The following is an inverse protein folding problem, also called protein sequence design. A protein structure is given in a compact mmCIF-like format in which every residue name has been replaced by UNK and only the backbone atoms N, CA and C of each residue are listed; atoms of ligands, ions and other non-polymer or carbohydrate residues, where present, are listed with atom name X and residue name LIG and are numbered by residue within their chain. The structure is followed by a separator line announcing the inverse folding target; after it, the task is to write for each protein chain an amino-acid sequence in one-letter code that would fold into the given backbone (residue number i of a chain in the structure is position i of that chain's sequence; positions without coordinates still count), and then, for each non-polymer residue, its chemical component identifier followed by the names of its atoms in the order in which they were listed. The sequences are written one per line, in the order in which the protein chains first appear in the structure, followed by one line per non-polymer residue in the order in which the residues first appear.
data_IF_865811599885
#
_entry.id   IF_865811599885
#
_cell.length_a   1.000
_cell.length_b   1.000
_cell.length_c   1.000
_cell.angle_alpha   90.00
_cell.angle_beta   90.00
_cell.angle_gamma   90.00
#
_symmetry.space_group_name_H-M   'P 1'
#
loop_
_entity.id
_entity.type
_entity.pdbx_description
1 polymer ?
#
# COMPACT_ATOMS: atom_id res chain seq x y z
N UNK A 1 29.69 40.11 33.92
CA UNK A 1 30.10 39.31 33.26
C UNK A 1 29.46 37.96 33.32
N UNK A 2 28.70 37.30 34.28
CA UNK A 2 28.07 36.25 34.92
C UNK A 2 26.74 36.07 34.34
N UNK A 3 25.89 37.39 34.41
CA UNK A 3 24.95 37.17 33.78
C UNK A 3 24.65 36.91 32.31
N UNK A 4 25.88 37.13 31.13
CA UNK A 4 25.85 37.09 30.51
C UNK A 4 25.86 35.85 29.70
N UNK A 5 27.18 34.93 30.34
CA UNK A 5 27.33 33.70 30.45
C UNK A 5 25.99 32.53 30.88
N UNK A 6 25.16 32.96 31.87
CA UNK A 6 23.72 32.23 31.77
C UNK A 6 22.85 32.57 30.81
N UNK A 7 22.26 33.71 30.59
CA UNK A 7 21.89 33.86 29.10
C UNK A 7 22.34 33.11 28.01
N UNK A 8 23.36 33.00 27.61
CA UNK A 8 23.56 32.21 26.63
C UNK A 8 23.78 30.49 26.97
N UNK A 9 24.02 29.77 28.10
CA UNK A 9 23.31 28.59 28.54
C UNK A 9 22.30 28.38 28.17
N UNK A 10 21.32 29.19 28.63
CA UNK A 10 20.46 28.75 28.39
C UNK A 10 19.58 29.22 27.13
N UNK A 11 20.09 29.41 26.38
CA UNK A 11 19.99 29.56 25.04
C UNK A 11 20.12 28.15 24.10
N UNK A 12 21.40 27.91 24.51
CA UNK A 12 22.18 26.82 24.03
C UNK A 12 21.42 25.33 24.31
N UNK A 13 20.38 25.53 25.53
CA UNK A 13 19.72 24.05 26.69
C UNK A 13 18.38 24.09 25.17
N UNK A 14 17.69 25.55 25.41
CA UNK A 14 16.63 25.59 24.92
C UNK A 14 16.36 25.17 22.83
N UNK A 15 17.36 25.44 22.56
CA UNK A 15 18.04 24.98 21.18
C UNK A 15 18.00 23.78 20.62
N UNK A 16 18.40 22.95 21.88
CA UNK A 16 18.70 21.28 22.02
C UNK A 16 17.49 20.37 22.14
N UNK A 17 16.13 21.16 22.57
CA UNK A 17 15.11 20.55 22.46
C UNK A 17 14.11 20.82 21.22
N UNK A 18 14.61 20.71 20.27
CA UNK A 18 13.86 21.03 18.51
C UNK A 18 14.73 19.62 18.38
N UNK A 19 14.36 18.48 18.66
CA UNK A 19 13.71 17.02 17.63
C UNK A 19 12.83 16.75 17.33
N UNK A 20 11.92 17.12 16.70
CA UNK A 20 10.98 16.30 16.38
C UNK A 20 10.82 15.47 15.13
N UNK A 21 11.75 14.36 16.39
CA UNK A 21 11.58 13.32 15.03
C UNK A 21 9.95 13.23 14.76
N UNK A 22 10.01 13.32 13.51
CA UNK A 22 8.51 12.62 12.85
C UNK A 22 8.70 11.45 12.76
N UNK A 23 7.92 10.62 13.62
CA UNK A 23 7.92 8.80 14.31
C UNK A 23 6.81 9.04 13.08
N UNK A 24 6.35 9.18 11.68
CA UNK A 24 5.53 8.56 11.26
C UNK A 24 5.46 7.31 10.67
N UNK A 25 5.25 6.15 11.50
CA UNK A 25 5.53 5.00 11.37
C UNK A 25 4.92 4.02 9.72
N UNK A 26 3.61 5.15 9.88
CA UNK A 26 3.09 4.58 8.94
C UNK A 26 2.39 5.62 7.87
N UNK A 27 3.04 5.62 6.46
CA UNK A 27 3.11 6.95 5.70
C UNK A 27 2.14 6.69 4.21
N UNK A 28 0.67 7.22 4.39
CA UNK A 28 -0.27 6.97 3.07
C UNK A 28 0.76 6.70 2.18
N UNK A 29 0.37 5.74 1.37
CA UNK A 29 1.10 5.82 -0.52
C UNK A 29 -0.09 5.73 -1.37
N UNK A 30 -1.09 6.37 -1.32
CA UNK A 30 -2.17 6.32 -2.03
C UNK A 30 -2.07 7.24 -3.35
N UNK A 31 -1.20 8.59 -3.66
CA UNK A 31 -1.35 9.73 -4.57
C UNK A 31 0.23 8.98 -5.67
N UNK A 32 -0.50 9.83 -7.04
CA UNK A 32 0.69 9.81 -8.00
C UNK A 32 1.28 8.50 -8.78
N UNK A 33 0.37 7.56 -8.50
CA UNK A 33 0.62 6.05 -8.72
C UNK A 33 -0.30 6.06 -10.72
N UNK A 34 0.73 5.66 -11.23
CA UNK A 34 0.14 5.38 -12.97
C UNK A 34 -0.63 3.84 -13.21
N UNK A 35 -1.41 3.94 -14.04
CA UNK A 35 -2.60 2.90 -14.32
C UNK A 35 -2.15 2.52 -15.94
N UNK A 36 -2.13 1.70 -16.48
CA UNK A 36 -2.64 0.82 -17.63
C UNK A 36 -3.11 -0.09 -17.66
N UNK A 37 -4.21 -0.42 -18.31
CA UNK A 37 -5.11 -1.46 -18.97
C UNK A 37 -4.39 -2.07 -20.15
N UNK A 38 -4.14 -2.98 -19.76
CA UNK A 38 -4.01 -4.04 -21.23
C UNK A 38 -5.08 -4.20 -21.98
N UNK A 39 -4.76 -4.36 -23.46
CA UNK A 39 -5.51 -4.79 -25.01
C UNK A 39 -5.41 -6.16 -24.78
N UNK A 40 -4.30 -6.42 -24.73
CA UNK A 40 -4.03 -7.83 -25.26
C UNK A 40 -3.48 -8.58 -24.10
N UNK A 41 -4.77 -9.59 -24.08
CA UNK A 41 -4.81 -10.84 -22.87
C UNK A 41 -4.18 -12.23 -22.96
N UNK A 42 -3.56 -11.65 -24.68
CA UNK A 42 -2.55 -13.32 -24.98
C UNK A 42 -1.57 -13.09 -25.19
N UNK A 43 -0.93 -11.48 -24.72
CA UNK A 43 0.93 -11.79 -25.34
C UNK A 43 1.58 -12.11 -24.12
N UNK A 44 2.17 -12.80 -23.65
CA UNK A 44 3.41 -13.24 -22.78
C UNK A 44 4.43 -11.75 -22.65
N UNK A 45 4.25 -10.87 -23.62
CA UNK A 45 5.12 -9.82 -23.23
C UNK A 45 4.48 -8.33 -23.73
N UNK A 46 3.89 -8.04 -22.79
CA UNK A 46 3.29 -6.42 -22.42
C UNK A 46 4.71 -6.02 -22.13
N UNK A 47 5.23 -4.79 -23.51
CA UNK A 47 6.46 -3.79 -22.98
C UNK A 47 5.73 -2.73 -22.14
N UNK A 48 5.96 -2.23 -20.64
CA UNK A 48 5.28 -2.13 -19.70
C UNK A 48 6.40 -0.93 -20.18
N UNK A 49 7.53 -0.26 -20.80
CA UNK A 49 8.00 0.92 -21.07
C UNK A 49 6.79 1.84 -22.33
N UNK A 50 6.88 1.49 -22.64
CA UNK A 50 5.99 1.80 -23.87
C UNK A 50 4.18 1.99 -23.86
N UNK A 51 3.90 1.32 -22.83
CA UNK A 51 2.17 1.78 -22.28
C UNK A 51 1.68 3.06 -21.73
N UNK A 52 0.96 3.08 -22.35
CA UNK A 52 0.14 5.00 -22.20
C UNK A 52 -0.59 4.85 -20.42
N UNK A 53 0.40 4.94 -19.63
CA UNK A 53 0.06 5.41 -18.74
C UNK A 53 -0.49 6.55 -18.04
N UNK A 54 -1.52 6.41 -17.14
CA UNK A 54 -2.80 7.19 -16.86
C UNK A 54 -2.28 7.40 -15.38
N UNK A 55 -2.19 8.64 -14.71
CA UNK A 55 -2.32 9.19 -13.47
C UNK A 55 -3.19 8.85 -12.65
N UNK A 56 -3.36 8.16 -11.59
CA UNK A 56 -4.38 7.74 -10.88
C UNK A 56 -4.02 8.10 -9.44
N UNK A 57 -5.36 8.26 -8.72
CA UNK A 57 -5.27 8.20 -7.13
C UNK A 57 -5.91 6.87 -6.75
N UNK A 58 -5.09 6.10 -5.17
CA UNK A 58 -5.74 5.15 -4.94
C UNK A 58 -6.82 5.53 -3.38
N UNK A 59 -7.72 4.60 -3.20
CA UNK A 59 -8.02 3.24 -4.06
C UNK A 59 -8.37 3.94 -5.21
N UNK A 60 -8.50 2.61 -6.33
CA UNK A 60 -8.59 3.21 -7.67
C UNK A 60 -9.64 1.58 -7.85
N UNK A 61 -10.43 1.44 -8.77
CA UNK A 61 -11.23 0.33 -9.22
C UNK A 61 -11.56 0.96 -10.80
N UNK A 62 -11.16 0.58 -11.86
CA UNK A 62 -10.91 0.74 -13.05
C UNK A 62 -12.12 -0.33 -13.86
N UNK A 63 -13.06 -0.95 -13.33
CA UNK A 63 -13.93 -1.83 -13.85
C UNK A 63 -15.58 -0.93 -13.75
N UNK A 64 -15.65 0.11 -12.68
CA UNK A 64 -16.22 1.17 -12.91
C UNK A 64 -16.39 2.47 -13.81
N UNK A 65 -14.94 2.45 -14.74
CA UNK A 65 -14.81 3.57 -15.92
C UNK A 65 -15.53 2.76 -17.36
N UNK A 66 -15.95 1.95 -17.00
CA UNK A 66 -16.20 1.17 -18.33
C UNK A 66 -18.33 1.17 -18.67
N UNK A 67 -18.53 1.06 -19.76
CA UNK A 67 -20.20 1.18 -20.01
C UNK A 67 -20.28 -0.35 -19.36
N UNK A 68 -21.27 -0.55 -18.97
CA UNK A 68 -22.20 -1.81 -18.58
C UNK A 68 -22.20 -2.16 -20.17
N UNK A 69 -21.85 -3.43 -20.29
CA UNK A 69 -22.35 -4.53 -21.18
C UNK A 69 -23.16 -5.75 -21.25
N UNK A 70 -24.58 -5.56 -21.71
CA UNK A 70 -25.62 -6.59 -21.43
C UNK A 70 -25.38 -7.51 -22.90
N UNK A 71 -24.22 -7.79 -23.55
CA UNK A 71 -23.87 -8.81 -24.38
C UNK A 71 -22.67 -9.65 -24.20
N UNK A 72 -21.65 -8.76 -23.68
CA UNK A 72 -20.34 -9.72 -23.20
C UNK A 72 -20.07 -9.69 -21.77
N UNK A 73 -20.89 -9.21 -21.41
CA UNK A 73 -20.68 -8.53 -19.79
C UNK A 73 -22.00 -10.00 -18.66
N UNK A 74 -20.89 -10.12 -17.83
CA UNK A 74 -22.06 -11.09 -17.05
C UNK A 74 -22.46 -10.81 -15.85
N UNK A 75 -23.88 -10.82 -15.98
CA UNK A 75 -24.79 -10.86 -14.73
C UNK A 75 -24.64 -10.92 -13.11
N UNK A 76 -23.41 -11.57 -12.68
CA UNK A 76 -23.46 -12.34 -11.83
C UNK A 76 -22.46 -10.71 -11.05
N UNK A 77 -21.76 -10.54 -12.00
CA UNK A 77 -20.37 -8.96 -11.86
C UNK A 77 -21.29 -8.20 -12.36
N UNK A 78 -22.20 -7.82 -12.15
CA UNK A 78 -22.93 -6.78 -12.48
C UNK A 78 -22.67 -5.79 -14.20
N UNK A 79 -22.42 -6.93 -14.89
CA UNK A 79 -22.42 -6.15 -16.30
C UNK A 79 -21.11 -5.68 -16.94
N UNK A 80 -20.11 -5.69 -15.87
CA UNK A 80 -19.02 -4.60 -16.41
C UNK A 80 -18.04 -6.12 -16.61
N UNK A 81 -16.53 -5.58 -17.28
CA UNK A 81 -15.68 -5.95 -17.36
C UNK A 81 -14.54 -6.08 -16.22
N UNK A 82 -13.73 -6.90 -16.34
CA UNK A 82 -12.56 -6.85 -15.60
C UNK A 82 -11.36 -6.56 -16.49
N UNK A 83 -10.63 -7.75 -16.83
CA UNK A 83 -9.32 -7.38 -17.51
C UNK A 83 -7.81 -7.34 -17.03
N UNK A 84 -6.89 -7.34 -17.44
CA UNK A 84 -5.32 -7.34 -16.95
C UNK A 84 -5.10 -5.85 -16.70
N UNK A 85 -4.78 -5.40 -15.86
CA UNK A 85 -4.62 -4.03 -15.13
C UNK A 85 -2.75 -4.08 -14.47
N UNK A 86 -2.60 -3.11 -15.34
CA UNK A 86 -0.94 -3.01 -14.81
C UNK A 86 -1.10 -1.31 -13.50
N UNK A 87 -0.68 -1.70 -12.46
CA UNK A 87 -0.18 -0.16 -11.54
C UNK A 87 1.29 -0.11 -11.59
N UNK A 88 1.70 1.00 -11.67
CA UNK A 88 3.06 1.82 -11.53
C UNK A 88 3.70 3.13 -10.83
N UNK A 89 4.60 2.60 -9.72
CA UNK A 89 4.83 3.74 -8.34
C UNK A 89 6.34 3.91 -8.77
N UNK A 90 6.54 5.12 -8.61
CA UNK A 90 7.83 5.74 -8.61
C UNK A 90 8.04 6.73 -7.24
N UNK A 91 9.52 6.09 -6.74
CA UNK A 91 9.40 6.76 -5.29
C UNK A 91 10.94 6.90 -4.84
N UNK A 92 10.75 7.65 -4.08
CA UNK A 92 12.26 7.45 -3.64
C UNK A 92 12.09 7.69 -2.04
N UNK A 93 12.90 6.74 -1.52
CA UNK A 93 13.09 6.53 0.51
C UNK A 93 14.79 6.64 0.67
N UNK A 94 14.66 7.58 1.86
CA UNK A 94 16.20 7.43 2.30
C UNK A 94 15.91 6.00 3.68
N UNK A 95 16.09 5.19 3.52
CA UNK A 95 16.26 4.15 4.84
C UNK A 95 17.68 4.06 5.26
N UNK A 96 17.68 4.29 6.52
CA UNK A 96 19.02 4.25 7.28
C UNK A 96 19.02 2.58 7.92
N UNK A 97 20.47 1.80 8.23
CA UNK A 97 20.73 0.95 7.85
C UNK A 97 20.31 0.03 9.43
N UNK A 98 19.77 0.71 10.23
CA UNK A 98 18.84 0.40 11.35
C UNK A 98 17.54 -0.21 10.82
N UNK A 99 16.64 0.87 10.11
CA UNK A 99 14.76 0.94 9.55
C UNK A 99 14.90 -0.38 8.47
N UNK A 100 13.87 -1.13 8.37
CA UNK A 100 12.99 -1.34 7.51
C UNK A 100 11.91 -0.75 6.50
N UNK A 101 12.01 -1.17 5.84
CA UNK A 101 10.15 -0.76 5.01
C UNK A 101 10.04 -1.82 4.73
N UNK A 102 8.74 -1.46 4.96
CA UNK A 102 7.27 -2.37 4.12
C UNK A 102 6.13 -2.04 3.30
N UNK A 103 5.74 -2.12 2.75
CA UNK A 103 4.43 -1.88 1.99
C UNK A 103 3.66 -2.59 2.11
N UNK A 104 2.28 -2.13 2.74
CA UNK A 104 1.01 -2.93 2.67
C UNK A 104 -0.23 -2.52 1.93
N UNK A 105 -0.70 -3.48 1.97
CA UNK A 105 -1.88 -3.29 0.75
C UNK A 105 -3.17 -3.72 1.36
N UNK A 106 -4.35 -2.71 1.59
CA UNK A 106 -4.91 -3.83 2.17
C UNK A 106 -6.33 -4.49 2.16
N UNK A 107 -5.81 -4.20 0.35
CA UNK A 107 -7.14 -5.78 -0.91
C UNK A 107 -6.51 -4.53 -1.49
N UNK A 108 -6.47 -5.79 -2.96
CA UNK A 108 -6.14 -5.92 -4.30
C UNK A 108 -7.07 -6.49 -4.46
N UNK A 109 -7.94 -6.65 -5.83
CA UNK A 109 -8.98 -7.70 -6.18
C UNK A 109 -8.49 -7.70 -7.97
N UNK A 110 -8.01 -9.16 -8.42
CA UNK A 110 -7.32 -10.16 -7.70
C UNK A 110 -5.95 -11.07 -8.60
N UNK A 111 -5.88 -12.11 -8.17
CA UNK A 111 -4.86 -13.00 -9.00
C UNK A 111 -3.90 -11.40 -9.08
N UNK A 112 -3.04 -10.68 -8.17
CA UNK A 112 -2.28 -9.59 -8.12
C UNK A 112 -0.59 -9.76 -8.54
N UNK A 113 0.40 -9.89 -8.96
CA UNK A 113 1.67 -10.16 -9.10
C UNK A 113 2.64 -8.97 -8.72
N UNK A 114 3.25 -8.89 -8.06
CA UNK A 114 4.35 -7.75 -7.41
C UNK A 114 5.90 -7.33 -7.75
N UNK A 115 6.61 -6.61 -8.26
CA UNK A 115 7.59 -6.44 -8.69
C UNK A 115 8.11 -5.38 -8.18
N UNK A 116 9.61 -5.15 -7.64
CA UNK A 116 10.22 -3.98 -7.28
C UNK A 116 11.25 -3.39 -7.70
N UNK A 117 11.76 -3.03 -8.64
CA UNK A 117 13.11 -2.71 -9.41
C UNK A 117 13.18 -4.04 -10.60
N UNK A 118 12.22 -4.29 -10.99
CA UNK A 118 12.04 -5.76 -11.99
C UNK A 118 12.26 -6.71 -10.94
N UNK A 119 12.47 -6.77 -9.32
CA UNK A 119 12.82 -8.25 -9.07
C UNK A 119 11.22 -8.96 -8.67
N UNK A 120 11.00 -9.91 -8.68
CA UNK A 120 9.26 -10.23 -8.75
C UNK A 120 9.24 -10.66 -6.68
N UNK A 121 8.28 -10.04 -6.02
CA UNK A 121 8.24 -9.82 -4.59
C UNK A 121 7.43 -11.50 -4.19
N UNK A 122 6.50 -11.32 -5.01
CA UNK A 122 5.40 -12.27 -5.25
C UNK A 122 4.31 -12.51 -5.60
N UNK A 123 3.28 -13.12 -5.24
CA UNK A 123 2.03 -12.99 -5.70
C UNK A 123 0.57 -13.04 -4.19
N UNK A 124 -0.30 -12.43 -4.98
CA UNK A 124 -1.53 -12.70 -3.85
C UNK A 124 -2.61 -12.94 -4.67
N UNK A 125 -3.37 -14.26 -4.49
CA UNK A 125 -4.64 -14.88 -5.45
C UNK A 125 -6.31 -13.74 -5.01
N UNK A 126 -5.89 -13.77 -3.67
CA UNK A 126 -7.06 -13.69 -2.62
C UNK A 126 -7.57 -12.15 -3.06
N UNK A 127 -8.49 -11.32 -3.52
CA UNK A 127 -9.27 -9.97 -3.52
C UNK A 127 -8.88 -9.40 -2.62
N UNK A 128 -9.32 -9.77 -1.47
CA UNK A 128 -10.35 -9.41 0.22
C UNK A 128 -8.95 -9.41 1.14
N UNK A 129 -8.41 -9.73 1.57
CA UNK A 129 -7.41 -10.16 2.68
C UNK A 129 -6.13 -8.97 2.47
N UNK A 130 -5.83 -8.16 3.60
CA UNK A 130 -4.73 -7.49 3.66
C UNK A 130 -3.65 -8.59 3.39
N UNK A 131 -2.41 -7.98 2.65
CA UNK A 131 -0.93 -8.31 3.14
C UNK A 131 -0.04 -7.60 2.69
N UNK A 132 1.29 -7.59 3.25
CA UNK A 132 2.45 -6.49 3.20
C UNK A 132 3.86 -7.60 2.49
N UNK A 133 4.74 -6.85 1.80
CA UNK A 133 5.60 -7.21 1.88
C UNK A 133 6.67 -6.26 2.60
N UNK A 134 8.20 -7.39 2.56
CA UNK A 134 9.55 -6.26 3.06
C UNK A 134 10.25 -6.07 1.93
N UNK A 135 10.64 -4.51 1.81
CA UNK A 135 11.50 -4.01 1.01
C UNK A 135 12.71 -3.92 0.85
N UNK A 136 12.64 -3.77 2.44
CA UNK A 136 14.34 -3.78 3.16
C UNK A 136 15.47 -3.89 1.96
N UNK A 137 15.53 -4.97 1.37
CA UNK A 137 16.74 -6.03 0.41
C UNK A 137 16.43 -5.64 -0.86
N UNK A 138 15.39 -4.79 -1.41
CA UNK A 138 15.23 -4.58 -2.42
C UNK A 138 15.22 -3.50 -3.37
N UNK A 139 16.01 -2.43 -2.13
CA UNK A 139 15.40 -1.04 -2.48
C UNK A 139 16.58 -0.30 -3.76
N UNK A 140 16.75 0.35 -3.96
CA UNK A 140 17.90 1.03 -5.20
C UNK A 140 18.67 1.99 -3.86
N UNK A 141 19.82 2.20 -4.00
CA UNK A 141 20.75 3.26 -2.97
C UNK A 141 19.68 4.34 -3.41
N UNK A 142 20.05 5.67 -1.88
CA UNK A 142 18.88 6.93 -1.57
C UNK A 142 19.22 7.71 -3.03
N UNK A 143 20.12 7.50 -4.16
CA UNK A 143 19.81 8.47 -5.15
C UNK A 143 19.47 7.76 -6.62
N UNK A 144 18.93 6.84 -6.18
CA UNK A 144 18.11 5.99 -7.26
C UNK A 144 16.55 5.83 -7.14
N UNK A 145 15.58 6.40 -8.12
CA UNK A 145 14.42 5.97 -7.57
C UNK A 145 13.91 4.69 -7.56
N UNK A 146 12.88 4.04 -6.59
CA UNK A 146 12.30 2.60 -7.11
C UNK A 146 11.24 2.84 -7.70
N UNK A 147 11.03 1.54 -7.99
CA UNK A 147 10.04 1.69 -9.19
C UNK A 147 9.06 -0.05 -8.80
N UNK A 148 8.05 0.52 -8.07
CA UNK A 148 7.43 -0.16 -7.63
C UNK A 148 6.07 -1.66 -9.11
N UNK A 149 5.86 -2.17 -9.47
CA UNK A 149 5.02 -2.80 -10.72
C UNK A 149 4.34 -3.84 -9.65
N UNK A 150 3.40 -3.49 -9.75
CA UNK A 150 1.55 -4.02 -9.41
C UNK A 150 0.86 -4.37 -10.99
N UNK A 151 0.98 -5.99 -10.73
CA UNK A 151 -0.18 -6.53 -12.14
C UNK A 151 -1.51 -7.00 -11.56
N UNK A 152 -2.55 -7.07 -12.24
CA UNK A 152 -3.89 -7.46 -11.28
C UNK A 152 -4.52 -8.12 -13.00
N UNK A 153 -4.63 -9.48 -12.38
CA UNK A 153 -5.02 -10.45 -13.37
C UNK A 153 -6.81 -10.45 -13.18
N UNK A 154 -7.48 -9.77 -13.77
CA UNK A 154 -9.02 -9.93 -13.67
C UNK A 154 -9.98 -10.73 -14.57
N UNK A 155 -8.80 -11.19 -15.79
CA UNK A 155 -9.27 -12.08 -16.86
C UNK A 155 -10.87 -12.49 -16.52
N UNK A 156 -10.54 -13.49 -15.66
CA UNK A 156 -11.89 -14.14 -15.14
C UNK A 156 -13.00 -13.67 -14.60
N UNK A 157 -13.31 -12.12 -15.15
CA UNK A 157 -14.27 -11.28 -14.64
C UNK A 157 -15.58 -11.94 -14.38
N UNK A 158 -16.11 -13.24 -14.31
CA UNK A 158 -17.23 -14.03 -13.77
C UNK A 158 -16.77 -14.99 -12.43
N UNK A 159 -16.12 -15.12 -11.67
CA UNK A 159 -15.18 -15.18 -10.75
C UNK A 159 -15.78 -15.22 -9.36
N UNK A 160 -17.03 -14.35 -9.31
CA UNK A 160 -17.71 -14.15 -8.17
C UNK A 160 -19.43 -13.68 -8.29
N UNK A 161 -19.58 -13.72 -7.18
CA UNK A 161 -21.90 -14.27 -7.17
C UNK A 161 -21.93 -12.62 -6.96
N UNK A 162 -21.02 -11.23 -7.02
CA UNK A 162 -21.69 -10.30 -6.64
C UNK A 162 -20.25 -9.30 -7.82
N UNK A 163 -20.92 -7.70 -7.92
CA UNK A 163 -20.02 -7.14 -8.56
C UNK A 163 -18.76 -6.74 -7.39
N UNK A 164 -17.30 -7.09 -7.84
CA UNK A 164 -16.06 -6.48 -6.61
C UNK A 164 -15.28 -5.85 -7.51
N UNK A 165 -15.82 -5.28 -8.43
CA UNK A 165 -14.46 -4.14 -8.83
C UNK A 165 -13.49 -4.54 -9.84
N UNK A 166 -11.95 -4.39 -10.00
CA UNK A 166 -10.55 -4.36 -10.30
C UNK A 166 -9.90 -3.26 -10.11
N UNK A 167 -8.78 -4.32 -9.50
CA UNK A 167 -7.95 -3.30 -8.98
C UNK A 167 -7.51 -3.50 -7.47
N UNK A 168 -6.46 -2.09 -6.66
CA UNK A 168 -6.18 -1.39 -5.72
C UNK A 168 -7.26 -1.07 -5.33
N UNK A 169 -8.35 -1.39 -4.91
CA UNK A 169 -9.63 -0.99 -4.39
C UNK A 169 -9.45 -0.28 -2.93
N UNK A 170 -8.45 -0.77 -2.48
CA UNK A 170 -8.18 -0.19 -0.95
C UNK A 170 -6.94 0.31 -0.78
N UNK A 171 -6.50 0.87 0.88
CA UNK A 171 -5.66 1.91 0.67
C UNK A 171 -4.28 1.21 0.85
N UNK A 172 -3.34 1.54 0.49
CA UNK A 172 -1.60 1.15 0.36
C UNK A 172 -0.96 2.61 1.50
N UNK A 173 -0.15 1.54 2.33
CA UNK A 173 0.77 2.35 3.15
C UNK A 173 2.33 1.76 2.55
N UNK A 174 3.16 3.15 2.97
CA UNK A 174 4.44 2.54 3.34
C UNK A 174 4.31 2.19 4.72
N UNK A 175 5.11 0.88 5.28
CA UNK A 175 5.52 0.91 6.93
C UNK A 175 7.37 1.40 7.24
N UNK A 176 7.60 2.29 7.83
CA UNK A 176 8.85 2.47 7.71
C UNK A 176 9.47 2.29 9.15
N UNK A 177 10.21 1.64 10.14
CA UNK A 177 10.17 0.74 11.40
C UNK A 177 11.63 0.74 11.84
N UNK A 178 12.27 0.56 12.82
CA UNK A 178 13.50 0.15 13.24
C UNK A 178 13.86 -1.06 13.02
N UNK A 179 14.57 -1.64 13.05
CA UNK A 179 14.91 -3.37 12.96
C UNK A 179 14.38 -4.24 13.72
N UNK A 180 14.54 -3.51 15.29
CA UNK A 180 13.97 -3.62 16.45
C UNK A 180 12.25 -2.91 16.66
N UNK A 181 11.25 -3.94 15.91
CA UNK A 181 10.50 -3.18 15.96
C UNK A 181 9.41 -4.42 16.74
N UNK A 182 7.66 -4.34 16.65
CA UNK A 182 6.70 -5.59 17.26
C UNK A 182 5.86 -5.76 15.80
N UNK A 183 6.63 -7.64 15.03
CA UNK A 183 5.57 -7.46 14.07
C UNK A 183 4.53 -7.15 13.94
N UNK A 184 3.93 -7.25 12.52
CA UNK A 184 2.38 -7.10 12.36
C UNK A 184 1.73 -8.20 12.70
N UNK A 185 0.27 -8.09 13.47
CA UNK A 185 -0.62 -8.77 13.68
C UNK A 185 -0.49 -9.54 15.13
N UNK A 186 0.71 -9.21 15.53
CA UNK A 186 0.97 -10.03 17.19
C UNK A 186 0.29 -8.95 18.01
N UNK A 187 0.16 -7.66 18.20
CA UNK A 187 -0.47 -7.32 19.59
C UNK A 187 -1.95 -7.31 19.26
N UNK A 188 -2.38 -8.31 20.65
CA UNK A 188 -3.43 -8.89 20.68
C UNK A 188 -3.95 -8.51 21.96
N UNK A 189 -4.97 -6.96 22.11
CA UNK A 189 -5.42 -6.88 23.35
C UNK A 189 -6.42 -7.36 23.64
N UNK A 190 -6.56 -8.34 24.72
CA UNK A 190 -7.73 -9.73 25.19
C UNK A 190 -8.04 -8.80 26.41
N UNK A 191 -9.74 -7.78 26.71
CA UNK A 191 -10.17 -7.18 27.28
C UNK A 191 -11.01 -8.28 28.56
N UNK A 192 -10.53 -8.60 29.50
CA UNK A 192 -11.43 -9.82 30.47
C UNK A 192 -12.25 -9.39 31.11
N UNK A 193 -13.29 -9.73 30.81
CA UNK A 193 -14.56 -9.49 31.55
C UNK A 193 -14.22 -9.38 33.23
N UNK A 194 -14.61 -8.22 33.25
CA UNK A 194 -15.26 -7.03 34.77
C UNK A 194 -15.99 -8.03 35.54
N UNK A 195 -16.04 -9.04 36.30
CA UNK A 195 -17.25 -9.53 37.31
C UNK A 195 -17.23 -8.27 38.44
N UNK A 196 -17.17 -7.31 38.31
CA UNK A 196 -18.17 -6.71 39.05
C UNK A 196 -19.16 -5.80 38.85
N UNK A 197 -19.97 -7.03 39.45
CA UNK A 197 -21.42 -6.76 40.53
C UNK A 197 -21.93 -5.86 40.12
N UNK A 198 -23.31 -6.49 39.51
CA UNK A 198 -25.04 -5.65 39.81
C UNK A 198 -25.29 -6.13 41.15
N UNK A 199 -25.03 -5.96 42.56
CA UNK A 199 -25.95 -5.76 43.64
C UNK A 199 -26.90 -4.68 43.40
N UNK A 200 -28.10 -5.30 43.10
CA UNK A 200 -29.58 -4.78 42.44
C UNK A 200 -29.97 -4.96 44.67
N UNK A 201 -29.47 -3.83 45.35
CA UNK A 201 -30.14 -3.37 46.07
C UNK A 201 -32.02 -3.55 45.88
N UNK A 202 -32.70 -4.58 46.07
CA UNK A 202 -34.25 -4.14 46.07
C UNK A 202 -34.46 -3.91 47.67
#
# INVERSE_FOLDING_TARGET
MYKSVLYLVVIILVSSCKNERNLQRDMCFNSGWQFFLSTDSTSSTIDLKTADWKTVQLPHDWSVEFPFDSVNGEGCTGYLPGGIGYYKKVFNVDLKNDERLYIWFDGVYNNSEYWINGQKLGEHPYGYSPFYFDLTNHLNSHEITNELVVKVDRSRYADSRWYTGSGIYRNVKLVKVHKLHIPFGELLLLLPVSQKITQIFI
#
